data_IF_911978971457
#
_entry.id   IF_911978971457
#
_cell.length_a   1.000
_cell.length_b   1.000
_cell.length_c   1.000
_cell.angle_alpha   90.00
_cell.angle_beta   90.00
_cell.angle_gamma   90.00
#
_symmetry.space_group_name_H-M   'P 1'
#
loop_
_entity.id
_entity.type
_entity.pdbx_description
1 polymer ?
#
# COMPACT_ATOMS: atom_id res chain seq x y z
N UNK A 1 12.75 20.86 13.11
CA UNK A 1 11.90 20.79 11.45
C UNK A 1 12.86 20.66 10.56
N UNK A 2 13.63 21.60 10.84
CA UNK A 2 15.02 22.56 9.83
C UNK A 2 15.75 21.29 9.67
N UNK A 3 16.43 20.35 10.69
CA UNK A 3 17.61 19.08 10.81
C UNK A 3 16.57 18.60 9.46
N UNK A 4 15.63 17.96 10.04
CA UNK A 4 14.44 16.83 9.52
C UNK A 4 15.21 17.10 7.68
N UNK A 5 13.97 18.42 7.29
CA UNK A 5 14.05 18.72 6.24
C UNK A 5 15.33 18.83 5.41
N UNK A 6 16.73 19.28 6.22
CA UNK A 6 18.19 18.76 5.96
C UNK A 6 18.48 17.43 5.12
N UNK A 7 18.18 16.72 6.38
CA UNK A 7 18.45 15.15 6.16
C UNK A 7 17.28 14.88 5.22
N UNK A 8 16.50 15.03 4.52
CA UNK A 8 15.65 14.59 3.12
C UNK A 8 16.36 15.53 2.06
N UNK A 9 16.91 16.84 2.48
CA UNK A 9 17.78 17.44 0.91
C UNK A 9 19.17 15.91 0.50
N UNK A 10 19.48 16.14 2.12
CA UNK A 10 20.89 14.82 1.31
C UNK A 10 21.04 13.85 0.54
N UNK A 11 22.07 13.72 -0.13
CA UNK A 11 21.93 12.75 -1.46
C UNK A 11 22.48 11.29 -0.70
N UNK A 12 21.21 10.30 -1.30
CA UNK A 12 20.72 8.58 -0.18
C UNK A 12 22.22 8.14 -0.41
N UNK A 13 22.77 7.68 0.66
CA UNK A 13 23.59 7.14 0.71
C UNK A 13 23.91 5.82 -0.17
N UNK A 14 24.92 5.47 -0.60
CA UNK A 14 25.01 4.38 -1.41
C UNK A 14 24.48 3.06 -0.86
N UNK A 15 24.70 2.84 0.11
CA UNK A 15 24.35 1.61 1.31
C UNK A 15 23.26 1.54 1.22
N UNK A 16 22.02 2.45 1.17
CA UNK A 16 20.88 2.62 1.07
C UNK A 16 20.23 1.99 -0.19
N UNK A 17 20.86 2.71 -1.11
CA UNK A 17 20.43 2.89 -2.58
C UNK A 17 20.74 1.30 -2.88
N UNK A 18 21.38 0.99 -2.66
CA UNK A 18 22.22 -0.77 -3.43
C UNK A 18 21.31 -1.75 -2.56
N UNK A 19 21.54 -1.35 -0.71
CA UNK A 19 20.12 -2.86 -0.38
C UNK A 19 18.86 -2.42 -0.62
N UNK A 20 18.06 -1.31 -0.84
CA UNK A 20 16.81 -1.64 -1.82
C UNK A 20 16.82 -2.36 -2.51
N UNK A 21 17.98 -2.19 -3.49
CA UNK A 21 17.95 -3.65 -4.69
C UNK A 21 17.76 -5.06 -4.38
N UNK A 22 19.20 -5.07 -3.13
CA UNK A 22 19.31 -6.46 -2.92
C UNK A 22 18.22 -6.78 -2.54
N UNK A 23 17.20 -6.09 -1.30
CA UNK A 23 15.86 -6.51 -0.28
C UNK A 23 14.98 -6.67 -1.44
N UNK A 24 14.99 -6.31 -2.29
CA UNK A 24 13.83 -6.24 -3.14
C UNK A 24 14.27 -7.70 -4.30
N UNK A 25 15.75 -7.89 -4.82
CA UNK A 25 15.83 -8.95 -5.53
C UNK A 25 15.55 -10.36 -4.23
N UNK A 26 15.60 -10.00 -3.28
CA UNK A 26 14.90 -11.09 -2.13
C UNK A 26 13.68 -11.39 -2.24
N UNK A 27 12.74 -10.48 -2.25
CA UNK A 27 11.43 -10.48 -2.31
C UNK A 27 11.15 -10.92 -3.81
N UNK A 28 11.15 -10.65 -4.85
CA UNK A 28 11.26 -11.23 -6.18
C UNK A 28 11.07 -12.52 -6.16
N UNK A 29 12.74 -13.18 -5.44
CA UNK A 29 13.10 -14.89 -5.83
C UNK A 29 12.27 -15.49 -4.73
N UNK A 30 11.84 -15.13 -3.57
CA UNK A 30 10.74 -15.96 -2.93
C UNK A 30 9.82 -15.41 -3.30
N UNK A 31 9.19 -14.52 -3.67
CA UNK A 31 8.11 -14.56 -4.62
C UNK A 31 7.83 -15.75 -5.70
N UNK A 32 8.86 -15.45 -6.54
CA UNK A 32 9.12 -16.02 -7.79
C UNK A 32 9.16 -17.76 -7.27
N UNK A 33 9.62 -18.26 -6.62
CA UNK A 33 9.82 -19.72 -6.48
C UNK A 33 8.55 -20.07 -5.58
N UNK A 34 8.18 -19.30 -4.58
CA UNK A 34 6.48 -19.96 -3.75
C UNK A 34 5.47 -20.38 -5.05
N UNK A 35 5.38 -18.73 -6.04
CA UNK A 35 4.32 -18.64 -7.24
C UNK A 35 4.82 -19.59 -8.01
N UNK A 36 5.93 -20.19 -7.87
CA UNK A 36 5.77 -21.55 -9.01
C UNK A 36 5.89 -22.68 -9.03
N UNK A 37 5.17 -22.74 -7.49
CA UNK A 37 4.63 -23.91 -6.80
C UNK A 37 5.72 -24.86 -6.87
N UNK A 38 6.96 -24.80 -7.19
CA UNK A 38 8.41 -25.05 -7.20
C UNK A 38 8.79 -25.92 -5.42
N UNK A 39 8.32 -24.65 -4.06
CA UNK A 39 8.48 -25.01 -2.89
C UNK A 39 7.65 -25.45 -2.19
N UNK A 40 6.48 -25.95 -3.15
CA UNK A 40 4.96 -26.26 -2.61
C UNK A 40 4.06 -25.45 -2.68
N UNK A 41 3.41 -25.00 -2.30
CA UNK A 41 1.45 -25.10 -3.03
C UNK A 41 1.76 -23.54 -2.66
N UNK A 42 0.87 -22.93 -4.40
CA UNK A 42 0.95 -21.52 -3.91
C UNK A 42 -0.14 -20.75 -3.03
N UNK A 43 0.27 -19.45 -2.90
CA UNK A 43 -0.29 -18.78 -1.59
C UNK A 43 -1.93 -18.77 -2.09
N UNK A 44 -2.58 -18.44 -3.00
CA UNK A 44 -4.00 -18.71 -3.35
C UNK A 44 -4.24 -20.27 -3.29
N UNK A 45 -3.23 -21.26 -3.36
CA UNK A 45 -4.30 -22.38 -3.13
C UNK A 45 -4.44 -22.69 -1.57
N UNK A 46 -3.27 -22.15 -1.04
CA UNK A 46 -3.34 -22.39 0.38
C UNK A 46 -4.66 -21.54 0.76
N UNK A 47 -5.01 -20.63 0.76
CA UNK A 47 -5.89 -19.80 0.62
C UNK A 47 -7.86 -19.73 -0.14
N UNK A 48 -7.65 -20.69 -0.74
CA UNK A 48 -8.51 -21.76 -1.02
C UNK A 48 -8.82 -22.96 -0.09
N UNK A 49 -7.64 -23.97 0.27
CA UNK A 49 -7.49 -24.54 1.12
C UNK A 49 -8.54 -24.05 2.86
N UNK A 50 -7.80 -22.89 2.96
CA UNK A 50 -8.06 -22.29 4.47
C UNK A 50 -8.86 -21.39 4.00
N UNK A 51 -10.20 -21.55 3.22
CA UNK A 51 -11.14 -20.97 2.88
C UNK A 51 -11.60 -19.91 3.96
N UNK A 52 -12.14 -18.94 4.11
CA UNK A 52 -12.94 -17.96 5.17
C UNK A 52 -13.91 -16.87 4.33
N UNK A 53 -14.70 -16.33 5.45
CA UNK A 53 -15.97 -15.97 4.35
C UNK A 53 -15.14 -14.50 4.15
N UNK A 54 -13.88 -13.89 4.26
CA UNK A 54 -13.48 -12.59 3.43
C UNK A 54 -12.21 -13.43 2.13
N UNK A 55 -12.51 -14.24 2.20
CA UNK A 55 -11.25 -15.60 1.38
C UNK A 55 -11.83 -14.75 -0.32
N UNK A 56 -10.80 -13.72 -0.95
CA UNK A 56 -11.13 -13.41 -2.42
C UNK A 56 -11.26 -13.84 -3.74
N UNK A 57 -11.48 -13.86 -4.68
CA UNK A 57 -11.70 -14.80 -5.21
C UNK A 57 -10.09 -14.61 -5.98
N UNK A 58 -9.70 -15.91 -6.70
CA UNK A 58 -7.77 -16.08 -6.94
C UNK A 58 -7.11 -15.02 -7.69
N UNK A 59 -7.85 -14.42 -8.58
CA UNK A 59 -7.70 -13.53 -9.28
C UNK A 59 -6.99 -11.96 -8.59
N UNK A 60 -7.35 -11.89 -7.85
CA UNK A 60 -7.26 -10.50 -6.65
C UNK A 60 -5.43 -10.98 -6.40
N UNK A 61 -4.95 -12.38 -5.79
CA UNK A 61 -3.99 -11.77 -5.70
C UNK A 61 -2.99 -11.84 -6.45
N UNK A 62 -3.19 -11.28 -8.13
CA UNK A 62 -2.19 -10.77 -9.02
C UNK A 62 -2.07 -9.44 -8.76
N UNK A 63 -2.71 -8.56 -7.52
CA UNK A 63 -2.32 -6.95 -6.76
C UNK A 63 -0.77 -7.14 -7.03
N UNK A 64 -0.55 -8.00 -6.12
CA UNK A 64 0.78 -8.62 -5.87
C UNK A 64 2.30 -8.19 -6.99
N UNK A 65 1.63 -8.79 -7.84
CA UNK A 65 2.20 -8.66 -9.15
C UNK A 65 2.74 -6.99 -9.88
N UNK A 66 1.57 -6.37 -9.90
CA UNK A 66 1.43 -5.11 -9.87
C UNK A 66 2.26 -3.93 -8.60
N UNK A 67 2.40 -4.41 -7.27
CA UNK A 67 2.58 -4.05 -6.46
C UNK A 67 4.54 -4.03 -6.29
N UNK A 68 4.91 -5.09 -6.91
CA UNK A 68 6.38 -5.58 -6.40
C UNK A 68 7.10 -4.92 -8.32
N UNK A 69 6.22 -5.11 -9.21
CA UNK A 69 6.54 -4.39 -10.11
C UNK A 69 6.78 -3.09 -10.10
N UNK A 70 6.01 -2.43 -9.46
CA UNK A 70 6.63 -0.48 -9.24
C UNK A 70 7.40 -0.61 -8.26
N UNK A 71 7.26 -1.39 -7.07
CA UNK A 71 8.27 -1.31 -6.34
C UNK A 71 9.58 -1.51 -6.78
N UNK A 72 10.05 -2.28 -7.62
CA UNK A 72 11.26 -3.08 -8.08
C UNK A 72 11.66 -1.71 -9.28
N UNK A 73 10.57 -0.86 -10.00
CA UNK A 73 10.94 -0.09 -10.59
C UNK A 73 11.35 0.96 -9.99
N UNK A 74 10.86 1.47 -8.59
CA UNK A 74 11.50 2.48 -7.68
C UNK A 74 12.75 1.82 -7.16
N UNK A 75 12.91 0.81 -6.67
CA UNK A 75 14.27 0.19 -6.52
C UNK A 75 15.57 0.49 -7.40
N UNK A 76 14.83 -0.06 -8.88
CA UNK A 76 16.00 0.31 -9.79
C UNK A 76 16.49 1.70 -9.89
N UNK A 77 15.59 2.37 -10.05
CA UNK A 77 15.55 3.72 -10.44
C UNK A 77 16.04 4.56 -9.24
N UNK A 78 16.02 4.15 -7.85
CA UNK A 78 16.86 4.39 -6.69
C UNK A 78 18.34 4.42 -7.11
N UNK A 79 18.80 3.28 -7.65
CA UNK A 79 20.25 2.94 -7.81
C UNK A 79 21.00 3.35 -9.09
N UNK A 80 19.75 3.90 -10.08
CA UNK A 80 20.90 4.99 -11.26
C UNK A 80 20.88 6.51 -10.13
N UNK A 81 22.07 7.22 -10.90
CA UNK A 81 22.33 8.33 -10.89
C UNK A 81 21.17 9.44 -10.94
N UNK A 82 20.81 8.88 -12.44
CA UNK A 82 19.52 10.19 -13.33
C UNK A 82 18.50 10.86 -12.21
N UNK A 83 18.41 11.78 -12.46
CA UNK A 83 17.30 12.22 -11.52
C UNK A 83 17.17 12.66 -10.15
N UNK A 84 18.69 12.26 -9.71
CA UNK A 84 19.22 13.38 -8.62
C UNK A 84 20.21 14.42 -8.74
N UNK A 85 19.81 15.47 -8.17
CA UNK A 85 21.05 16.72 -7.85
C UNK A 85 20.24 17.67 -8.85
N UNK A 86 19.25 17.46 -9.24
CA UNK A 86 17.64 18.63 -9.62
C UNK A 86 17.56 18.94 -8.93
N UNK A 87 15.87 19.15 -8.89
CA UNK A 87 14.97 19.86 -7.82
C UNK A 87 14.92 19.32 -6.67
N UNK A 88 15.87 18.02 -6.25
CA UNK A 88 16.00 17.38 -4.57
C UNK A 88 14.67 16.78 -4.53
N UNK A 89 14.33 16.01 -5.31
CA UNK A 89 12.41 15.45 -4.93
C UNK A 89 13.31 14.15 -4.98
N UNK A 90 13.63 13.39 -5.83
CA UNK A 90 14.22 12.39 -5.42
C UNK A 90 14.99 11.61 -4.58
N UNK A 91 16.08 12.92 -4.16
CA UNK A 91 16.41 12.63 -2.84
C UNK A 91 15.83 12.39 -1.95
N UNK A 92 14.88 13.19 -1.63
CA UNK A 92 13.77 13.87 -0.74
C UNK A 92 13.11 12.23 -0.31
N UNK A 93 12.36 11.91 -1.44
CA UNK A 93 11.42 10.43 -1.63
C UNK A 93 12.43 9.31 -1.13
N UNK A 94 13.61 9.06 -1.97
CA UNK A 94 14.15 7.67 -1.53
C UNK A 94 14.58 8.12 0.21
N UNK A 95 14.94 9.10 0.66
CA UNK A 95 15.39 9.12 2.15
C UNK A 95 14.31 8.99 3.02
N UNK A 96 12.76 9.82 2.89
CA UNK A 96 11.87 9.05 3.16
C UNK A 96 10.68 7.92 3.27
N UNK A 97 11.80 7.20 2.45
CA UNK A 97 11.68 5.83 2.01
C UNK A 97 11.84 5.00 3.05
N UNK A 98 13.58 5.44 2.93
CA UNK A 98 14.70 4.69 3.55
C UNK A 98 14.75 2.66 3.78
N UNK A 99 15.07 2.42 4.72
CA UNK A 99 15.19 0.87 4.86
C UNK A 99 13.78 0.15 5.46
N UNK A 100 12.37 1.49 5.12
CA UNK A 100 11.06 0.72 5.68
C UNK A 100 10.43 -0.53 4.65
N UNK A 101 11.21 -0.18 3.38
CA UNK A 101 10.72 -0.92 2.32
C UNK A 101 11.36 -2.23 2.49
N UNK A 102 12.59 -2.45 3.10
CA UNK A 102 13.44 -3.42 2.93
C UNK A 102 13.22 -4.28 4.51
N UNK A 103 12.53 -4.01 5.26
CA UNK A 103 12.03 -4.35 6.75
C UNK A 103 10.63 -5.11 5.94
N UNK A 104 9.60 -4.16 5.45
CA UNK A 104 8.72 -4.63 5.03
C UNK A 104 8.45 -5.80 4.15
N UNK A 105 10.11 -5.87 3.28
CA UNK A 105 9.94 -7.14 2.10
C UNK A 105 10.72 -8.45 2.83
N UNK A 106 11.03 -8.14 3.58
CA UNK A 106 11.76 -8.96 4.71
C UNK A 106 10.65 -10.18 5.28
N UNK A 107 9.51 -9.17 6.07
CA UNK A 107 8.66 -9.70 6.29
C UNK A 107 7.58 -10.43 5.45
N UNK A 108 7.43 -9.61 4.44
CA UNK A 108 6.72 -10.44 3.53
C UNK A 108 7.10 -11.81 2.61
N UNK A 109 8.42 -11.90 2.44
CA UNK A 109 9.12 -12.77 2.27
C UNK A 109 9.26 -13.86 3.22
N UNK A 110 8.87 -13.69 4.75
CA UNK A 110 8.78 -14.63 5.50
C UNK A 110 7.54 -15.12 5.65
N UNK A 111 6.72 -14.19 5.92
CA UNK A 111 5.15 -14.53 5.62
C UNK A 111 4.92 -16.02 4.61
N UNK A 112 5.32 -15.61 3.18
CA UNK A 112 5.49 -16.69 2.39
C UNK A 112 5.80 -18.35 2.61
N UNK A 113 6.60 -18.03 3.16
CA UNK A 113 7.56 -19.10 3.54
C UNK A 113 7.22 -19.94 4.41
N UNK A 114 6.38 -19.08 6.17
CA UNK A 114 5.73 -19.76 6.98
C UNK A 114 3.96 -20.38 6.06
N UNK A 115 3.84 -19.32 5.29
CA UNK A 115 2.48 -20.11 4.99
C UNK A 115 2.13 -21.03 4.22
N UNK A 116 3.35 -21.58 3.55
CA UNK A 116 3.25 -22.57 3.14
C UNK A 116 3.51 -24.34 3.85
N UNK A 117 3.75 -23.96 5.24
CA UNK A 117 4.14 -24.87 6.33
C UNK A 117 2.56 -25.27 6.54
N UNK A 118 1.54 -24.50 6.45
CA UNK A 118 0.17 -25.12 6.42
C UNK A 118 -0.20 -25.67 8.12
N UNK A 119 0.35 -25.51 8.89
CA UNK A 119 -0.09 -25.58 10.22
C UNK A 119 -0.62 -24.45 11.10
N UNK A 120 -1.25 -24.45 11.83
CA UNK A 120 -1.98 -24.01 12.42
C UNK A 120 -0.84 -22.85 13.32
N UNK A 121 0.36 -24.15 13.69
CA UNK A 121 0.84 -22.49 14.50
C UNK A 121 1.79 -21.77 13.41
N UNK A 122 1.81 -21.91 11.99
CA UNK A 122 2.62 -21.24 11.05
C UNK A 122 1.43 -20.03 10.94
N UNK A 123 0.45 -20.60 10.98
CA UNK A 123 -0.67 -19.18 10.85
C UNK A 123 -0.95 -18.20 11.44
N UNK A 124 -0.45 -18.62 12.82
CA UNK A 124 0.03 -17.34 13.89
C UNK A 124 1.04 -16.45 13.39
N UNK A 125 2.06 -17.75 12.88
CA UNK A 125 3.16 -16.22 12.75
C UNK A 125 3.02 -15.72 11.56
N UNK A 126 1.96 -16.09 10.40
CA UNK A 126 1.52 -15.69 8.87
C UNK A 126 1.12 -14.20 10.12
N UNK A 127 0.01 -14.35 10.36
CA UNK A 127 -0.77 -13.23 10.58
C UNK A 127 0.23 -12.52 11.59
N UNK A 128 1.37 -12.61 12.21
CA UNK A 128 2.22 -11.76 13.01
C UNK A 128 3.23 -11.28 12.10
N UNK A 129 3.68 -11.85 10.95
CA UNK A 129 4.28 -11.03 10.08
C UNK A 129 3.98 -9.93 8.95
N UNK A 130 2.97 -10.28 8.88
CA UNK A 130 2.05 -9.66 8.05
C UNK A 130 1.75 -7.93 8.68
N UNK A 131 1.05 -8.54 10.12
CA UNK A 131 0.90 -7.40 10.78
C UNK A 131 1.97 -6.24 11.07
N UNK A 132 3.62 -7.09 11.06
CA UNK A 132 4.72 -6.57 11.11
C UNK A 132 4.97 -5.37 9.69
N UNK A 133 4.70 -6.47 8.61
CA UNK A 133 4.68 -5.85 7.26
C UNK A 133 4.23 -4.42 7.15
N UNK A 134 2.51 -4.74 7.48
CA UNK A 134 1.84 -3.55 7.90
C UNK A 134 2.54 -2.20 8.37
N UNK A 135 2.98 -2.42 9.79
CA UNK A 135 3.57 -1.37 10.23
C UNK A 135 4.39 -0.71 9.96
N UNK A 136 5.55 -1.58 9.13
CA UNK A 136 6.87 -1.52 8.05
C UNK A 136 6.14 -0.12 7.36
N UNK A 137 5.24 -1.19 6.20
CA UNK A 137 4.97 0.10 5.28
C UNK A 137 4.34 0.89 5.55
N UNK A 138 3.10 1.39 6.65
CA UNK A 138 2.64 2.36 7.22
C UNK A 138 2.97 2.74 7.55
N UNK A 139 4.19 2.62 8.37
CA UNK A 139 5.31 3.67 8.89
C UNK A 139 6.24 4.64 7.59
N UNK A 140 6.62 3.96 6.67
CA UNK A 140 6.90 3.87 5.83
C UNK A 140 6.39 5.00 4.70
N UNK A 141 4.62 4.99 4.76
CA UNK A 141 3.34 5.81 4.22
C UNK A 141 3.63 6.83 4.80
N UNK A 142 3.53 6.91 6.33
CA UNK A 142 3.41 8.00 6.95
C UNK A 142 4.42 9.05 6.69
N UNK A 143 5.97 8.24 6.44
CA UNK A 143 6.58 9.40 6.06
C UNK A 143 6.78 10.02 4.72
N UNK A 144 6.22 9.27 3.86
CA UNK A 144 5.70 10.11 2.43
C UNK A 144 4.63 10.90 2.79
N UNK A 145 3.40 10.72 3.59
CA UNK A 145 2.55 11.70 3.93
C UNK A 145 3.33 13.41 4.82
N UNK A 146 4.54 12.90 5.46
CA UNK A 146 4.80 13.84 6.22
C UNK A 146 5.53 14.97 4.89
N UNK A 147 6.66 13.56 4.03
CA UNK A 147 7.07 14.71 3.46
C UNK A 147 6.36 15.41 2.37
N UNK A 148 5.20 15.39 1.67
CA UNK A 148 4.13 15.70 1.03
C UNK A 148 3.65 17.08 1.22
N UNK A 149 3.19 17.01 2.89
CA UNK A 149 2.89 17.90 3.73
C UNK A 149 3.98 19.14 4.14
N UNK A 150 5.33 18.44 4.42
CA UNK A 150 6.67 19.63 4.63
C UNK A 150 7.24 20.30 3.13
N UNK A 151 7.12 19.58 1.98
CA UNK A 151 7.30 20.06 0.78
C UNK A 151 6.45 20.48 -0.38
N UNK A 152 5.18 19.78 -0.22
CA UNK A 152 4.18 20.30 -0.82
C UNK A 152 4.38 18.91 -1.69
N UNK A 153 3.28 19.19 -3.12
CA UNK A 153 3.29 17.95 -4.41
C UNK A 153 4.45 17.69 -4.69
N UNK A 154 4.54 16.84 -4.86
CA UNK A 154 5.52 16.12 -5.85
C UNK A 154 5.93 16.99 -6.80
N UNK A 155 6.84 17.33 -7.21
CA UNK A 155 7.23 17.85 -8.59
C UNK A 155 7.12 17.19 -9.89
N UNK A 156 7.12 15.51 -9.44
CA UNK A 156 7.15 14.46 -11.05
C UNK A 156 6.08 13.52 -10.62
N UNK A 157 5.19 12.95 -11.62
CA UNK A 157 4.58 11.83 -11.79
C UNK A 157 4.85 10.38 -11.48
N UNK A 158 6.17 10.37 -12.26
CA UNK A 158 7.03 9.43 -12.16
C UNK A 158 7.13 8.67 -10.33
N UNK A 159 7.74 10.02 -9.89
CA UNK A 159 8.45 9.69 -8.58
C UNK A 159 6.65 9.35 -7.56
N UNK A 160 5.95 9.86 -8.30
CA UNK A 160 4.43 9.42 -7.48
C UNK A 160 4.31 7.99 -7.69
N UNK A 161 4.48 7.61 -9.44
CA UNK A 161 3.85 5.90 -9.61
C UNK A 161 5.42 5.30 -9.12
N UNK A 162 6.29 5.74 -8.76
CA UNK A 162 7.56 3.96 -8.65
C UNK A 162 7.69 4.61 -6.81
N UNK A 163 7.24 5.61 -6.27
CA UNK A 163 7.62 5.11 -4.80
C UNK A 163 6.13 5.43 -3.99
N UNK A 164 5.70 6.52 -4.30
CA UNK A 164 4.53 6.96 -3.51
C UNK A 164 3.32 5.66 -3.40
N UNK A 165 2.74 5.35 -5.03
CA UNK A 165 1.67 4.63 -5.06
C UNK A 165 2.36 3.08 -4.86
N UNK A 166 3.32 2.15 -5.05
CA UNK A 166 3.17 1.25 -4.44
C UNK A 166 3.57 1.15 -3.28
N UNK A 167 3.88 1.86 -2.84
CA UNK A 167 3.82 2.02 -0.58
C UNK A 167 2.65 1.95 -0.43
N UNK A 168 1.59 2.96 -0.92
CA UNK A 168 -0.12 2.92 -0.95
C UNK A 168 -0.61 2.09 -0.84
N UNK A 169 -0.76 1.47 -2.15
CA UNK A 169 -0.85 -0.29 -2.79
C UNK A 169 -0.79 -1.01 -1.78
N UNK A 170 0.75 -1.59 -1.40
CA UNK A 170 1.14 -2.42 -0.31
C UNK A 170 0.48 -2.36 0.75
N UNK A 171 0.96 -0.76 1.54
CA UNK A 171 0.11 -0.64 2.72
C UNK A 171 -1.32 -1.26 2.98
N UNK A 172 -1.99 -0.85 2.23
CA UNK A 172 -3.55 -0.76 1.92
C UNK A 172 -4.03 -2.28 1.71
N UNK A 173 -3.28 -3.12 0.96
CA UNK A 173 -3.05 -4.49 0.56
C UNK A 173 -2.92 -5.31 2.04
N UNK A 174 -1.98 -5.09 2.49
CA UNK A 174 -1.59 -5.67 3.54
C UNK A 174 -2.37 -5.48 5.08
N UNK A 175 -3.48 -4.46 4.78
CA UNK A 175 -4.26 -4.36 5.78
C UNK A 175 -5.87 -5.14 5.65
N UNK A 176 -5.99 -5.77 4.62
CA UNK A 176 -7.14 -6.62 4.17
C UNK A 176 -6.01 -8.33 4.24
N UNK A 177 -5.23 -8.26 3.82
CA UNK A 177 -4.35 -9.50 3.80
C UNK A 177 -4.14 -10.00 5.41
N UNK A 178 -3.61 -9.21 6.47
CA UNK A 178 -3.99 -8.83 7.34
C UNK A 178 -5.17 -9.58 8.24
N UNK A 179 -6.30 -8.84 7.90
CA UNK A 179 -7.76 -8.88 8.07
C UNK A 179 -8.16 -10.38 7.24
N UNK A 180 -7.64 -10.95 6.41
CA UNK A 180 -7.95 -12.26 5.84
C UNK A 180 -7.00 -13.03 6.97
N UNK A 181 -6.17 -12.94 7.02
CA UNK A 181 -4.89 -13.70 8.42
C UNK A 181 -5.62 -13.69 9.29
N UNK A 182 -6.22 -13.21 9.99
CA UNK A 182 -6.61 -12.89 11.20
C UNK A 182 -7.93 -13.72 11.36
N UNK A 183 -9.04 -14.26 10.27
CA UNK A 183 -9.47 -15.28 9.60
C UNK A 183 -9.04 -17.13 9.56
N UNK A 184 -8.21 -17.16 8.88
CA UNK A 184 -7.36 -17.80 8.78
C UNK A 184 -6.99 -19.11 10.18
N UNK A 185 -6.46 -18.13 10.72
CA UNK A 185 -6.04 -18.87 12.26
C UNK A 185 -6.92 -19.52 12.56
N UNK A 186 -8.27 -19.16 13.05
CA UNK A 186 -9.30 -20.04 13.62
C UNK A 186 -9.92 -21.10 12.56
N UNK A 187 -9.77 -20.92 11.08
CA UNK A 187 -10.16 -21.77 10.15
C UNK A 187 -8.99 -23.25 10.21
N UNK A 188 -8.13 -22.46 10.56
CA UNK A 188 -7.21 -24.01 10.60
C UNK A 188 -7.21 -24.84 11.83
N UNK A 189 -8.30 -24.19 12.37
CA UNK A 189 -8.68 -25.24 14.23
C UNK A 189 -10.28 -25.72 13.38
N UNK A 190 -10.31 -25.61 12.29
CA UNK A 190 -11.80 -25.78 12.13
C UNK A 190 -12.88 -24.91 12.45
N UNK A 191 -13.07 -24.33 12.72
CA UNK A 191 -13.63 -23.20 13.20
C UNK A 191 -14.51 -21.91 11.79
N UNK A 192 -14.09 -22.77 10.75
CA UNK A 192 -14.50 -22.13 9.72
C UNK A 192 -16.19 -21.36 9.65
N UNK A 193 -17.00 -22.32 9.74
CA UNK A 193 -18.59 -22.04 9.77
C UNK A 193 -18.88 -20.97 11.00
N UNK A 194 -18.13 -20.65 11.86
CA UNK A 194 -18.59 -19.45 12.58
C UNK A 194 -18.09 -18.29 12.54
N UNK A 195 -17.02 -17.84 11.03
CA UNK A 195 -16.66 -16.70 10.99
C UNK A 195 -16.92 -15.69 10.99
N UNK A 196 -18.49 -15.85 10.20
CA UNK A 196 -19.45 -14.58 9.06
C UNK A 196 -19.29 -13.25 10.48
N UNK A 197 -19.05 -13.23 11.52
CA UNK A 197 -19.78 -12.18 12.33
C UNK A 197 -18.63 -11.48 12.59
N UNK A 198 -17.48 -12.46 12.35
CA UNK A 198 -15.72 -11.73 12.76
C UNK A 198 -15.29 -10.82 11.44
N UNK A 199 -15.83 -11.84 10.00
CA UNK A 199 -15.55 -11.47 8.76
C UNK A 199 -16.26 -9.91 9.11
N UNK A 200 -17.07 -9.89 8.98
CA UNK A 200 -18.00 -8.78 8.58
C UNK A 200 -17.61 -7.64 9.54
N UNK A 201 -16.72 -7.79 10.88
CA UNK A 201 -16.20 -6.93 12.06
C UNK A 201 -15.34 -6.22 11.38
N UNK A 202 -14.22 -7.68 11.13
CA UNK A 202 -12.71 -7.32 10.42
C UNK A 202 -13.00 -5.84 9.05
N UNK A 203 -13.89 -6.32 7.92
CA UNK A 203 -14.05 -5.48 6.88
C UNK A 203 -14.80 -4.34 7.12
N UNK A 204 -15.55 -4.23 7.99
CA UNK A 204 -15.39 -2.78 8.58
C UNK A 204 -14.37 -2.05 9.24
N UNK A 205 -13.67 -2.77 10.00
CA UNK A 205 -12.97 -2.26 10.52
C UNK A 205 -11.50 -2.04 9.74
N UNK A 206 -11.50 -2.58 8.27
CA UNK A 206 -10.26 -2.11 7.40
C UNK A 206 -10.56 -1.69 6.66
N UNK A 207 -11.65 -1.15 6.44
CA UNK A 207 -12.98 -0.25 5.44
C UNK A 207 -12.69 1.15 6.05
N UNK A 208 -12.98 1.39 7.64
CA UNK A 208 -13.21 2.83 8.44
C UNK A 208 -11.41 2.93 8.39
N UNK A 209 -10.48 2.32 8.61
CA UNK A 209 -9.01 2.52 8.96
C UNK A 209 -8.79 3.02 7.79
N UNK A 210 -9.29 2.33 6.29
CA UNK A 210 -8.81 3.21 4.82
C UNK A 210 -9.45 4.35 4.74
N UNK A 211 -10.53 4.10 5.04
CA UNK A 211 -11.72 5.75 4.68
C UNK A 211 -10.64 7.05 5.41
N UNK A 212 -9.95 6.43 6.57
CA UNK A 212 -9.68 7.64 7.66
C UNK A 212 -7.99 8.21 6.77
N UNK A 213 -7.36 6.87 6.01
CA UNK A 213 -6.07 7.54 5.01
C UNK A 213 -6.49 8.08 3.77
N UNK A 214 -7.68 7.43 3.21
CA UNK A 214 -8.40 8.37 1.77
C UNK A 214 -8.47 9.84 2.10
N UNK A 215 -9.32 9.91 3.51
CA UNK A 215 -9.90 11.23 3.78
C UNK A 215 -8.83 11.97 3.67
N UNK A 216 -8.13 11.61 4.90
CA UNK A 216 -7.21 12.76 5.72
C UNK A 216 -5.79 13.24 4.58
N UNK A 217 -5.51 12.00 3.72
CA UNK A 217 -4.19 12.59 2.91
C UNK A 217 -4.48 12.37 1.47
N UNK A 218 -5.71 12.29 0.83
CA UNK A 218 -6.52 12.27 -0.12
C UNK A 218 -5.53 11.37 -1.06
N UNK A 219 -5.57 9.82 -0.33
CA UNK A 219 -4.55 8.71 -0.96
C UNK A 219 -5.65 7.92 -2.02
N UNK A 220 -6.07 8.28 -3.27
CA UNK A 220 -6.96 7.40 -4.15
C UNK A 220 -6.07 6.00 -3.77
N UNK A 221 -5.04 5.54 -4.44
CA UNK A 221 -4.20 3.97 -4.42
C UNK A 221 -4.61 3.47 -3.45
N UNK A 222 -4.99 3.95 -2.17
CA UNK A 222 -4.76 3.59 -0.87
C UNK A 222 -6.53 2.90 -1.41
N UNK A 223 -7.67 3.61 -1.57
CA UNK A 223 -8.88 3.70 -2.14
C UNK A 223 -9.16 2.63 -2.82
N UNK A 224 -8.30 2.61 -3.85
CA UNK A 224 -8.59 2.01 -5.20
C UNK A 224 -8.35 -0.11 -4.61
N UNK A 225 -7.23 0.43 -4.38
CA UNK A 225 -7.08 -1.23 -3.68
C UNK A 225 -7.76 -1.88 -2.69
N UNK A 226 -8.48 -1.15 -1.36
CA UNK A 226 -10.15 -1.71 -0.55
C UNK A 226 -10.65 -2.03 -1.92
N UNK A 227 -10.95 -1.03 -3.09
CA UNK A 227 -12.42 -1.44 -3.71
C UNK A 227 -11.66 -2.31 -4.30
N UNK A 228 -10.48 -3.03 -5.17
CA UNK A 228 -9.87 -3.83 -5.70
C UNK A 228 -10.39 -5.12 -4.73
N UNK A 229 -9.74 -5.36 -3.48
CA UNK A 229 -10.25 -6.19 -2.54
C UNK A 229 -11.80 -6.22 -2.25
N UNK A 230 -12.63 -5.51 -2.74
CA UNK A 230 -14.04 -5.85 -1.86
C UNK A 230 -14.73 -6.64 -2.62
N UNK A 231 -14.31 -5.92 -4.40
CA UNK A 231 -14.88 -6.52 -5.33
C UNK A 231 -14.75 -8.01 -5.44
N UNK A 232 -13.28 -8.66 -5.31
CA UNK A 232 -12.74 -9.70 -5.48
C UNK A 232 -13.47 -10.35 -4.19
N UNK A 233 -14.01 -10.24 -2.91
CA UNK A 233 -14.56 -10.84 -2.00
C UNK A 233 -15.79 -10.91 -2.47
N UNK A 234 -17.09 -10.04 -2.78
CA UNK A 234 -18.01 -10.02 -3.36
C UNK A 234 -17.79 -10.91 -4.69
N UNK A 235 -17.12 -11.16 -5.06
CA UNK A 235 -17.51 -12.32 -6.29
C UNK A 235 -16.97 -13.58 -5.73
N UNK A 236 -16.55 -13.77 -4.69
CA UNK A 236 -16.09 -15.56 -3.95
C UNK A 236 -17.12 -15.55 -2.93
N UNK A 237 -18.17 -15.38 -2.73
CA UNK A 237 -18.68 -15.28 -1.50
C UNK A 237 -20.25 -16.03 -1.46
N UNK A 238 -20.16 -16.63 -0.23
CA UNK A 238 -21.33 -17.72 0.12
C UNK A 238 -22.36 -17.29 1.30
N UNK A 239 -22.01 -16.27 1.81
CA UNK A 239 -22.80 -16.05 3.21
C UNK A 239 -23.42 -14.36 2.90
N UNK A 240 -24.65 -14.32 2.94
CA UNK A 240 -25.27 -13.15 2.14
C UNK A 240 -25.14 -11.99 3.12
N UNK A 241 -24.44 -12.04 4.52
CA UNK A 241 -24.23 -10.79 5.45
C UNK A 241 -22.72 -10.50 4.92
N UNK A 242 -21.90 -10.99 4.52
CA UNK A 242 -20.25 -10.29 4.12
C UNK A 242 -20.67 -10.01 2.80
N UNK A 243 -21.44 -10.34 1.88
CA UNK A 243 -22.01 -10.33 0.62
C UNK A 243 -22.25 -8.94 0.43
N UNK A 244 -23.50 -8.53 1.42
CA UNK A 244 -23.80 -7.27 1.41
C UNK A 244 -22.60 -6.33 2.40
N UNK A 245 -22.09 -6.69 2.78
CA UNK A 245 -20.63 -6.06 3.67
C UNK A 245 -20.02 -5.43 2.79
N UNK A 246 -19.42 -6.49 2.02
CA UNK A 246 -18.67 -6.25 0.96
C UNK A 246 -19.43 -4.98 -0.28
N UNK A 247 -20.23 -5.48 -0.42
CA UNK A 247 -20.80 -4.32 -1.62
C UNK A 247 -21.28 -3.01 -0.90
N UNK A 248 -21.45 -2.77 0.73
CA UNK A 248 -21.11 -1.78 1.35
C UNK A 248 -19.99 -0.74 1.23
N UNK A 249 -18.67 -1.82 1.76
CA UNK A 249 -17.74 -1.17 2.09
C UNK A 249 -16.88 -0.87 0.18
N UNK A 250 -17.33 -1.44 -0.65
CA UNK A 250 -17.00 -1.22 -1.74
C UNK A 250 -17.65 0.03 -2.14
N UNK A 251 -19.25 0.25 -1.67
CA UNK A 251 -19.64 1.60 -2.47
C UNK A 251 -19.23 2.81 -1.27
N UNK A 252 -19.09 2.87 0.05
CA UNK A 252 -18.81 3.81 0.50
C UNK A 252 -17.46 4.23 0.17
N UNK A 253 -16.25 3.28 -0.08
CA UNK A 253 -14.59 3.56 -0.45
C UNK A 253 -14.84 4.31 -1.74
N UNK A 254 -15.51 4.25 -2.63
CA UNK A 254 -16.22 4.34 -3.71
C UNK A 254 -16.35 5.86 -3.54
N UNK A 255 -17.71 5.74 -2.46
CA UNK A 255 -17.85 7.60 -2.82
C UNK A 255 -16.94 8.37 -2.03
N UNK A 256 -16.66 7.62 -0.95
CA UNK A 256 -15.18 8.86 -0.31
C UNK A 256 -14.03 9.19 -1.38
N UNK A 257 -13.50 8.30 -1.81
CA UNK A 257 -12.72 8.27 -3.12
C UNK A 257 -12.68 9.30 -4.39
N UNK A 258 -14.06 8.89 -4.39
CA UNK A 258 -14.59 10.45 -5.84
C UNK A 258 -14.76 11.58 -5.26
N UNK A 259 -15.61 11.51 -3.88
CA UNK A 259 -15.13 12.85 -3.23
C UNK A 259 -14.29 13.81 -2.92
N UNK A 260 -13.24 12.50 -2.98
CA UNK A 260 -11.80 13.01 -2.31
C UNK A 260 -11.19 14.10 -3.62
N UNK A 261 -11.50 12.80 -5.04
CA UNK A 261 -10.73 13.65 -6.48
C UNK A 261 -11.64 14.98 -7.08
N UNK A 262 -12.91 15.01 -6.76
CA UNK A 262 -14.17 15.72 -6.90
C UNK A 262 -13.68 17.71 -6.30
N UNK A 263 -12.98 17.09 -5.05
CA UNK A 263 -12.82 18.43 -4.01
C UNK A 263 -11.19 18.92 -4.33
N UNK A 264 -10.66 17.95 -4.83
CA UNK A 264 -9.19 18.23 -5.25
C UNK A 264 -9.64 19.27 -6.52
N UNK A 265 -9.88 18.62 -7.53
CA UNK A 265 -10.17 19.76 -8.86
C UNK A 265 -11.02 20.91 -8.80
N UNK A 266 -12.03 20.75 -7.74
CA UNK A 266 -12.32 22.33 -7.09
C UNK A 266 -11.19 23.49 -6.73
N UNK A 267 -10.83 22.93 -5.99
CA UNK A 267 -9.88 23.94 -4.95
C UNK A 267 -8.93 24.24 -6.03
N UNK A 268 -8.02 23.02 -6.96
CA UNK A 268 -7.26 23.94 -8.13
C UNK A 268 -7.57 24.50 -9.03
N UNK A 269 -8.99 24.52 -9.66
CA UNK A 269 -9.54 25.43 -10.60
C UNK A 269 -10.06 27.08 -9.33
N UNK A 270 -10.03 26.98 -8.21
CA UNK A 270 -10.57 27.72 -7.24
C UNK A 270 -8.96 28.90 -7.37
N UNK A 271 -8.10 28.33 -7.13
CA UNK A 271 -7.01 28.68 -7.30
C UNK A 271 -6.33 29.45 -8.22
N UNK A 272 -6.79 28.91 -9.58
CA UNK A 272 -6.13 29.43 -10.81
C UNK A 272 -6.87 30.67 -11.01
N UNK A 273 -8.38 30.77 -10.91
CA UNK A 273 -9.28 31.66 -10.79
C UNK A 273 -8.76 33.07 -10.06
N UNK A 274 -8.29 32.65 -9.05
CA UNK A 274 -7.88 34.03 -8.26
C UNK A 274 -6.33 34.58 -8.52
N UNK A 275 -5.45 33.91 -9.37
CA UNK A 275 -4.32 34.55 -9.90
C UNK A 275 -4.86 35.04 -10.65
N UNK A 276 -5.30 34.75 -11.65
CA UNK A 276 -5.80 35.57 -12.97
C UNK A 276 -6.63 36.73 -12.51
N UNK A 277 -7.24 36.52 -11.80
CA UNK A 277 -7.77 38.17 -10.77
C UNK A 277 -6.86 39.46 -10.22
N UNK A 278 -5.67 38.67 -10.19
CA UNK A 278 -4.76 39.80 -9.55
C UNK A 278 -4.60 40.79 -10.29
N UNK A 279 -4.86 42.17 -10.41
CA UNK A 279 -4.63 43.03 -11.80
C UNK A 279 -3.23 43.06 -11.44
N UNK A 280 -2.38 43.26 -12.70
CA UNK A 280 -1.19 43.83 -13.16
C UNK A 280 -0.10 44.86 -12.67
N UNK A 281 -1.19 45.41 -11.41
CA UNK A 281 -0.62 46.81 -10.77
C UNK A 281 0.88 46.44 -10.22
N UNK A 282 2.02 45.59 -9.87
CA UNK A 282 3.03 45.95 -9.10
C UNK A 282 4.35 46.19 -10.67
N UNK A 283 4.26 47.00 -12.06
CA UNK A 283 5.23 46.76 -12.46
C UNK A 283 5.91 47.86 -13.31
N UNK A 284 5.57 49.06 -12.50
CA UNK A 284 5.61 50.28 -12.52
C UNK A 284 5.69 50.93 -11.04
N UNK A 285 6.88 50.96 -10.84
CA UNK A 285 7.35 51.97 -9.73
C UNK A 285 8.78 51.78 -9.44
N UNK A 286 9.88 51.35 -10.32
CA UNK A 286 11.57 52.03 -10.06
C UNK A 286 12.17 52.53 -11.20
N UNK A 287 12.20 53.52 -11.56
CA UNK A 287 13.10 54.21 -12.28
C UNK A 287 13.91 54.98 -11.29
#
# INVERSE_FOLDING_TARGET
MEEEKRALQAMPPWSLRISNVVGFAVLISVNGLVQSGWLGPRNSEISEKFSTPLTPAGWAFGIWGLIFALQGAGAVYSAFPDGYGGDGSKQRIVNAIGYGWQVGWYLESAWQIFFMMETPGAMWICLLLLLLALAAFGWTLSRLYRLKELQGPLSSGLLYLLYFMPTSLNTAWLSVASGLGALVVPASYGLRDHLDACAVALAITVTMAGLVIVHKYRDSAYGLTLMWAFVAVYGNQRSPSVRITALVCLAVSFMVSLLTVLRRKHHVQAGERSDMRQPLNQVTDRV
#
